data_IF_795563415925
#
_entry.id   IF_795563415925
#
_cell.length_a   1.000
_cell.length_b   1.000
_cell.length_c   1.000
_cell.angle_alpha   90.00
_cell.angle_beta   90.00
_cell.angle_gamma   90.00
#
_symmetry.space_group_name_H-M   'P 1'
#
loop_
_entity.id
_entity.type
_entity.pdbx_description
1 polymer ?
#
# COMPACT_ATOMS: atom_id res chain seq x y z
N UNK A 1 52.20 -2.02 -43.35
CA UNK A 1 50.86 -0.66 -42.85
C UNK A 1 49.86 -0.96 -42.86
N UNK A 2 49.17 -1.95 -43.36
CA UNK A 2 47.83 -2.92 -43.51
C UNK A 2 48.13 -3.85 -42.14
N UNK A 3 49.18 -4.49 -41.64
CA UNK A 3 49.30 -5.54 -40.77
C UNK A 3 49.11 -5.03 -39.44
N UNK A 4 50.02 -3.29 -39.02
CA UNK A 4 50.14 -2.38 -38.10
C UNK A 4 48.62 -1.59 -37.75
N UNK A 5 47.66 -1.65 -38.52
CA UNK A 5 46.33 -1.54 -38.17
C UNK A 5 45.07 -2.31 -37.98
N UNK A 6 45.98 -4.02 -38.45
CA UNK A 6 44.98 -5.38 -37.87
C UNK A 6 45.39 -5.58 -36.23
N UNK A 7 46.81 -4.91 -35.73
CA UNK A 7 46.91 -5.39 -34.41
C UNK A 7 46.91 -4.20 -33.71
N UNK A 8 46.61 -2.64 -34.40
CA UNK A 8 46.13 -1.61 -33.08
C UNK A 8 44.89 -1.68 -32.85
N UNK A 9 43.83 -2.32 -33.88
CA UNK A 9 42.31 -3.29 -33.34
C UNK A 9 42.39 -3.78 -32.85
N UNK A 10 43.07 -5.22 -32.46
CA UNK A 10 43.14 -6.24 -32.08
C UNK A 10 43.05 -5.73 -30.54
N UNK A 11 44.38 -5.25 -30.32
CA UNK A 11 44.43 -4.43 -29.03
C UNK A 11 43.70 -3.48 -28.31
N UNK A 12 42.67 -2.97 -28.78
CA UNK A 12 41.44 -1.88 -28.83
C UNK A 12 40.67 -3.38 -28.25
N UNK A 13 40.21 -3.67 -29.38
CA UNK A 13 39.12 -4.54 -28.80
C UNK A 13 39.59 -5.70 -27.74
N UNK A 14 40.31 -5.53 -26.96
CA UNK A 14 41.17 -7.14 -26.10
C UNK A 14 40.97 -5.87 -24.73
N UNK A 15 41.37 -4.54 -24.87
CA UNK A 15 41.27 -3.54 -23.88
C UNK A 15 39.91 -3.15 -23.49
N UNK A 16 38.90 -3.14 -24.40
CA UNK A 16 37.61 -2.92 -24.40
C UNK A 16 37.05 -4.12 -23.51
N UNK A 17 36.88 -5.63 -24.12
CA UNK A 17 36.48 -6.83 -23.54
C UNK A 17 36.99 -6.76 -21.71
N UNK A 18 38.31 -6.79 -22.15
CA UNK A 18 38.69 -6.07 -20.33
C UNK A 18 38.39 -5.41 -19.41
N UNK A 19 38.05 -4.38 -20.24
CA UNK A 19 37.51 -3.37 -19.33
C UNK A 19 35.84 -3.81 -18.84
N UNK A 20 35.00 -4.22 -19.94
CA UNK A 20 33.81 -4.64 -19.49
C UNK A 20 33.75 -6.01 -18.35
N UNK A 21 34.73 -6.92 -18.83
CA UNK A 21 35.10 -7.89 -17.60
C UNK A 21 35.37 -7.60 -16.22
N UNK A 22 36.44 -6.51 -16.04
CA UNK A 22 36.88 -5.66 -14.66
C UNK A 22 35.39 -5.12 -14.10
N UNK A 23 34.45 -4.46 -15.17
CA UNK A 23 33.39 -3.81 -14.80
C UNK A 23 32.78 -4.39 -14.32
N UNK A 24 32.22 -5.57 -14.91
CA UNK A 24 31.27 -6.50 -14.71
C UNK A 24 31.14 -6.92 -13.20
N UNK A 25 32.37 -7.61 -12.84
CA UNK A 25 32.57 -7.85 -11.18
C UNK A 25 31.91 -7.13 -10.10
N UNK A 26 31.71 -5.78 -10.19
CA UNK A 26 31.29 -4.90 -9.25
C UNK A 26 29.45 -4.77 -9.21
N UNK A 27 28.99 -5.04 -8.50
CA UNK A 27 27.50 -4.89 -7.89
C UNK A 27 26.46 -4.23 -9.01
N UNK A 28 26.47 -4.62 -10.11
CA UNK A 28 24.97 -4.53 -10.96
C UNK A 28 23.70 -4.51 -10.22
N UNK A 29 23.91 -6.17 -8.95
CA UNK A 29 22.91 -6.33 -8.44
C UNK A 29 22.56 -5.12 -7.53
N UNK A 30 23.40 -4.36 -6.36
CA UNK A 30 23.09 -3.49 -5.78
C UNK A 30 22.92 -2.25 -6.13
N UNK A 31 23.56 -1.95 -7.79
CA UNK A 31 22.71 -0.77 -8.36
C UNK A 31 21.12 -0.64 -8.85
N UNK A 32 21.11 -2.05 -9.07
CA UNK A 32 19.80 -2.36 -9.65
C UNK A 32 18.91 -2.43 -8.57
N UNK A 33 18.80 -2.71 -7.04
CA UNK A 33 18.66 -3.00 -5.93
C UNK A 33 18.07 -1.62 -5.26
N UNK A 34 19.20 -0.35 -5.82
CA UNK A 34 19.05 1.05 -4.88
C UNK A 34 17.87 1.57 -5.77
N UNK A 35 18.28 1.36 -7.06
CA UNK A 35 17.32 1.88 -8.22
C UNK A 35 16.03 1.62 -7.94
N UNK A 36 15.48 -0.17 -7.61
CA UNK A 36 14.47 -0.42 -7.54
C UNK A 36 13.49 0.14 -6.09
N UNK A 37 14.56 0.23 -5.22
CA UNK A 37 13.96 1.18 -4.01
C UNK A 37 13.99 2.51 -4.11
N UNK A 38 14.85 3.51 -5.04
CA UNK A 38 14.40 4.55 -5.55
C UNK A 38 13.33 4.80 -6.17
N UNK A 39 12.94 3.85 -7.08
CA UNK A 39 11.98 3.61 -7.78
C UNK A 39 10.96 3.85 -7.02
N UNK A 40 10.97 2.53 -5.94
CA UNK A 40 9.40 2.49 -4.81
C UNK A 40 9.21 3.25 -4.54
N UNK A 41 10.25 4.93 -4.11
CA UNK A 41 10.14 5.75 -2.98
C UNK A 41 9.40 6.92 -3.76
N UNK A 42 9.78 6.94 -5.48
CA UNK A 42 9.63 8.04 -6.04
C UNK A 42 8.38 8.03 -7.18
N UNK A 43 7.70 6.82 -7.39
CA UNK A 43 6.46 6.43 -7.77
C UNK A 43 5.84 6.83 -6.43
N UNK A 44 4.69 8.11 -6.92
CA UNK A 44 3.55 8.06 -6.09
C UNK A 44 2.83 7.21 -6.71
N UNK A 45 2.62 5.56 -6.42
CA UNK A 45 1.64 4.41 -6.73
C UNK A 45 0.68 5.02 -6.19
N UNK A 46 -0.43 5.36 -7.16
CA UNK A 46 -1.69 5.78 -6.76
C UNK A 46 -2.21 4.51 -5.66
N UNK A 47 -2.76 4.29 -4.81
CA UNK A 47 -2.77 3.27 -3.83
C UNK A 47 -4.85 3.40 -4.22
N UNK A 48 -4.88 1.85 -4.53
CA UNK A 48 -6.04 1.34 -4.98
C UNK A 48 -7.04 1.57 -3.71
N UNK A 49 -8.23 1.58 -4.18
CA UNK A 49 -9.14 1.56 -2.91
C UNK A 49 -9.63 -0.08 -2.69
N UNK A 50 -9.02 -0.62 -1.56
CA UNK A 50 -9.61 -1.86 -0.92
C UNK A 50 -10.77 -2.65 -1.46
N UNK A 51 -11.86 -1.39 -1.56
CA UNK A 51 -13.34 -1.82 -1.43
C UNK A 51 -13.83 -1.78 -3.03
N UNK A 52 -13.51 -0.81 -3.77
CA UNK A 52 -13.79 -0.32 -5.04
C UNK A 52 -12.98 -0.40 -5.68
N UNK A 53 -11.28 -0.42 -5.56
CA UNK A 53 -10.38 -0.50 -6.66
C UNK A 53 -10.01 0.95 -7.49
N UNK A 54 -10.98 1.82 -6.99
CA UNK A 54 -10.82 2.69 -7.76
C UNK A 54 -9.21 3.78 -6.96
N UNK A 55 -8.14 4.40 -7.87
CA UNK A 55 -7.09 4.82 -7.76
C UNK A 55 -7.48 6.37 -6.86
N UNK A 56 -6.64 6.05 -5.18
CA UNK A 56 -7.33 7.47 -4.79
C UNK A 56 -5.55 7.93 -4.96
N UNK A 57 -6.17 9.85 -4.89
CA UNK A 57 -5.24 10.36 -4.83
C UNK A 57 -4.07 10.78 -3.81
N UNK A 58 -2.62 11.72 -3.70
CA UNK A 58 -1.93 12.06 -2.72
C UNK A 58 -2.96 12.97 -1.64
N UNK A 59 -2.74 12.14 -0.75
CA UNK A 59 -3.47 12.93 0.20
C UNK A 59 -5.15 12.41 0.88
N UNK A 60 -5.91 11.66 -0.52
CA UNK A 60 -7.23 11.24 -0.26
C UNK A 60 -6.92 9.59 0.66
N UNK A 61 -7.69 9.51 1.77
CA UNK A 61 -7.31 8.37 2.73
C UNK A 61 -9.00 7.84 2.86
N UNK A 62 -8.60 6.25 3.07
CA UNK A 62 -10.42 5.71 3.60
C UNK A 62 -10.44 6.26 4.73
N UNK A 63 -11.68 6.20 4.98
CA UNK A 63 -12.38 6.31 5.84
C UNK A 63 -12.47 4.96 6.49
N UNK A 64 -11.89 5.44 7.73
CA UNK A 64 -11.81 4.05 8.84
C UNK A 64 -11.94 4.66 10.44
N UNK A 65 -12.60 3.80 11.37
CA UNK A 65 -12.64 3.80 12.37
C UNK A 65 -11.81 3.02 13.30
N UNK A 66 -10.78 3.53 13.86
CA UNK A 66 -10.60 2.54 14.82
C UNK A 66 -10.18 2.32 16.32
N UNK A 67 -10.99 1.02 17.10
CA UNK A 67 -11.15 0.67 18.11
C UNK A 67 -9.91 0.58 18.21
N UNK A 68 -9.23 1.34 19.24
CA UNK A 68 -8.07 0.90 20.11
C UNK A 68 -8.70 0.36 21.41
N UNK A 69 -9.03 -0.90 21.74
CA UNK A 69 -8.94 -1.46 22.75
C UNK A 69 -8.29 -0.75 24.04
N UNK A 70 -8.68 -0.03 25.16
CA UNK A 70 -7.20 0.08 25.94
C UNK A 70 -6.64 -1.49 26.64
N UNK A 71 -5.39 -1.48 25.68
CA UNK A 71 -4.84 -2.61 26.17
C UNK A 71 -4.28 -2.67 27.73
N UNK A 72 -4.98 -3.68 28.65
CA UNK A 72 -4.67 -3.92 29.71
C UNK A 72 -3.11 -4.01 29.72
N UNK A 73 -2.63 -2.64 30.44
CA UNK A 73 -1.21 -2.77 30.65
C UNK A 73 -1.11 -4.20 31.34
N UNK A 74 -0.94 -5.38 31.11
CA UNK A 74 -0.31 -6.62 31.95
C UNK A 74 1.02 -6.30 32.20
N UNK A 75 0.90 -5.79 33.56
CA UNK A 75 2.21 -5.87 34.48
C UNK A 75 2.94 -7.25 33.84
N UNK A 76 3.98 -6.65 33.27
CA UNK A 76 4.82 -8.38 32.90
C UNK A 76 5.69 -9.14 33.95
N UNK A 77 4.19 -9.52 34.76
CA UNK A 77 4.88 -10.75 35.66
C UNK A 77 6.06 -11.54 34.72
N UNK A 78 7.34 -11.72 35.04
CA UNK A 78 8.32 -12.14 34.96
C UNK A 78 8.30 -13.46 34.68
N UNK A 79 8.97 -14.02 33.36
CA UNK A 79 8.66 -15.15 33.46
C UNK A 79 9.38 -15.94 31.56
N UNK A 80 8.53 -15.27 30.89
CA UNK A 80 8.43 -15.58 29.12
C UNK A 80 9.28 -14.12 28.50
N UNK A 81 10.21 -14.56 27.62
CA UNK A 81 11.23 -13.29 26.86
C UNK A 81 10.15 -12.45 26.15
N UNK A 82 10.27 -11.75 26.48
CA UNK A 82 9.71 -10.08 25.66
C UNK A 82 9.55 -9.99 24.35
N UNK A 83 8.00 -10.50 24.20
CA UNK A 83 7.18 -10.22 23.02
C UNK A 83 7.44 -8.77 22.89
N UNK A 84 8.07 -7.96 22.29
CA UNK A 84 8.07 -7.05 21.58
C UNK A 84 6.43 -6.09 21.27
N UNK A 85 6.13 -5.25 21.69
CA UNK A 85 4.53 -5.22 22.16
C UNK A 85 4.16 -4.45 21.14
N UNK A 86 3.22 -5.39 20.08
CA UNK A 86 2.37 -5.90 19.46
C UNK A 86 0.81 -5.29 19.86
N UNK A 87 1.22 -4.23 19.17
CA UNK A 87 -0.85 -3.62 19.57
C UNK A 87 -1.92 -3.57 18.45
N UNK A 88 -2.59 -4.85 18.69
CA UNK A 88 -3.54 -5.20 17.87
C UNK A 88 -5.25 -4.00 18.03
N UNK A 89 -5.49 -3.48 17.40
CA UNK A 89 -6.47 -2.86 17.01
C UNK A 89 -7.63 -3.11 16.37
N UNK A 90 -8.77 -3.06 16.92
CA UNK A 90 -9.86 -3.02 15.62
C UNK A 90 -10.54 -2.10 14.77
N UNK A 91 -10.36 -2.46 13.62
CA UNK A 91 -10.58 -1.25 12.30
C UNK A 91 -12.01 -1.63 11.82
N UNK A 92 -12.51 -0.77 11.67
CA UNK A 92 -14.36 -0.82 11.01
C UNK A 92 -13.61 0.49 9.50
N UNK A 93 -13.52 -0.20 8.28
CA UNK A 93 -13.55 0.35 6.84
C UNK A 93 -15.01 0.44 6.20
N UNK A 94 -14.81 1.45 6.12
CA UNK A 94 -16.35 2.07 5.18
C UNK A 94 -15.91 2.26 4.04
N UNK A 95 -15.11 3.10 3.51
CA UNK A 95 -15.02 2.93 1.74
C UNK A 95 -14.21 4.60 1.82
N UNK A 96 -13.90 4.72 0.62
CA UNK A 96 -12.78 6.28 -0.16
C UNK A 96 -14.16 7.22 -0.29
N UNK A 97 -13.62 8.43 -0.78
CA UNK A 97 -14.32 9.54 -1.33
C UNK A 97 -15.12 9.29 -2.53
N UNK A 98 -14.63 8.45 -2.94
CA UNK A 98 -15.28 7.76 -4.85
C UNK A 98 -16.64 6.82 -4.19
N UNK A 99 -16.40 5.81 -3.32
CA UNK A 99 -17.39 4.54 -2.99
C UNK A 99 -17.96 4.59 -1.21
N UNK A 100 -17.59 5.52 -0.58
CA UNK A 100 -18.51 5.80 0.62
C UNK A 100 -19.22 7.32 0.60
N UNK A 101 -20.35 7.00 -0.17
CA UNK A 101 -21.26 8.40 -0.38
C UNK A 101 -21.12 9.40 1.16
N UNK A 102 -20.69 9.01 2.38
CA UNK A 102 -20.57 9.89 3.82
C UNK A 102 -19.35 10.72 3.41
N UNK A 103 -18.05 10.21 2.58
CA UNK A 103 -17.21 10.41 2.66
C UNK A 103 -16.39 11.14 1.60
N UNK A 104 -17.55 11.95 1.18
CA UNK A 104 -17.45 13.56 0.08
C UNK A 104 -16.02 14.16 -0.18
N UNK A 105 -15.56 14.20 -1.34
CA UNK A 105 -14.07 14.97 -1.73
C UNK A 105 -13.76 15.70 -0.61
N UNK A 106 -12.41 15.52 -0.60
CA UNK A 106 -11.98 16.26 0.70
C UNK A 106 -12.38 17.79 0.49
N UNK A 107 -12.03 18.27 -1.01
CA UNK A 107 -11.82 19.80 -1.07
C UNK A 107 -13.21 20.36 -1.77
N UNK A 108 -14.48 19.43 -1.13
CA UNK A 108 -15.96 20.36 -1.56
C UNK A 108 -16.23 20.07 0.07
N UNK A 109 -16.44 21.67 0.84
CA UNK A 109 -17.12 21.88 1.74
C UNK A 109 -18.50 21.19 2.13
N UNK A 110 -18.85 21.12 3.42
CA UNK A 110 -19.28 20.32 3.98
C UNK A 110 -21.00 20.76 3.63
N UNK A 111 -21.22 21.66 3.24
CA UNK A 111 -23.00 22.38 2.27
C UNK A 111 -22.60 21.51 1.02
N UNK A 112 -21.81 21.40 0.50
CA UNK A 112 -22.08 20.54 -0.93
C UNK A 112 -21.91 19.01 -0.74
N UNK A 113 -22.51 18.66 0.28
CA UNK A 113 -22.37 17.03 0.47
C UNK A 113 -23.47 15.89 0.33
N UNK A 114 -24.66 17.35 0.09
CA UNK A 114 -25.82 16.05 -0.65
C UNK A 114 -25.35 15.12 -1.93
N UNK A 115 -25.75 14.43 -1.97
CA UNK A 115 -25.45 13.32 -3.00
C UNK A 115 -26.43 13.66 -4.04
N UNK A 116 -26.73 14.67 -5.14
CA UNK A 116 -27.17 15.10 -6.12
C UNK A 116 -25.91 15.93 -6.84
N UNK A 117 -25.05 16.25 -6.32
CA UNK A 117 -23.81 17.17 -7.72
C UNK A 117 -22.43 15.79 -7.59
N UNK A 118 -22.95 14.31 -8.14
CA UNK A 118 -22.40 13.81 -9.23
C UNK A 118 -22.93 14.12 -10.38
N UNK A 119 -22.13 14.60 -11.23
CA UNK A 119 -22.49 15.00 -12.48
C UNK A 119 -23.50 13.87 -13.29
N UNK A 120 -24.18 14.15 -13.46
CA UNK A 120 -25.02 13.38 -14.75
C UNK A 120 -24.94 12.24 -15.03
N UNK A 121 -24.92 11.15 -14.15
CA UNK A 121 -25.17 9.95 -14.47
C UNK A 121 -24.22 8.86 -14.29
N UNK A 122 -22.82 8.77 -13.41
CA UNK A 122 -21.91 8.02 -12.83
C UNK A 122 -22.54 7.52 -11.62
N UNK A 123 -22.45 6.26 -11.79
CA UNK A 123 -22.86 5.27 -10.82
C UNK A 123 -21.62 5.18 -10.00
N UNK A 124 -22.07 5.32 -8.57
CA UNK A 124 -20.77 5.36 -7.51
C UNK A 124 -20.00 3.74 -7.68
N UNK A 125 -19.06 3.70 -7.82
CA UNK A 125 -18.62 2.40 -7.82
C UNK A 125 -18.74 1.21 -6.65
N UNK A 126 -19.51 0.17 -7.13
CA UNK A 126 -19.99 -0.61 -5.67
C UNK A 126 -18.72 -0.96 -5.00
N UNK A 127 -19.15 -1.22 -3.97
CA UNK A 127 -18.14 -1.79 -2.56
C UNK A 127 -18.52 -3.48 -2.79
N UNK A 128 -16.84 -3.79 -2.93
CA UNK A 128 -17.27 -5.47 -2.81
C UNK A 128 -16.14 -5.66 -1.66
N UNK A 129 -17.02 -6.68 -0.78
CA UNK A 129 -16.00 -6.75 0.81
C UNK A 129 -14.50 -8.00 -0.19
N UNK A 130 -13.66 -7.84 0.13
CA UNK A 130 -11.99 -8.39 -0.42
C UNK A 130 -12.34 -10.06 0.25
N UNK A 131 -13.18 -10.10 1.56
CA UNK A 131 -13.30 -11.67 1.61
C UNK A 131 -14.45 -12.42 0.87
N UNK A 132 -15.63 -12.14 1.00
CA UNK A 132 -16.60 -12.82 0.66
C UNK A 132 -17.16 -11.91 -0.64
N UNK A 133 -16.25 -11.13 -1.67
CA UNK A 133 -16.88 -10.29 -2.85
C UNK A 133 -18.59 -9.58 -2.99
N UNK A 134 -19.04 -10.55 -1.83
CA UNK A 134 -20.40 -9.77 -1.84
C UNK A 134 -20.54 -7.91 -1.73
N UNK A 135 -21.37 -7.41 -2.44
CA UNK A 135 -22.05 -6.28 -2.77
C UNK A 135 -22.37 -5.45 -1.37
N UNK A 136 -21.45 -4.45 -0.80
CA UNK A 136 -21.94 -3.53 0.36
C UNK A 136 -22.86 -2.33 0.71
N UNK A 137 -23.93 -2.82 1.34
CA UNK A 137 -24.75 -1.33 0.98
C UNK A 137 -23.97 -0.49 1.74
N UNK A 138 -24.72 0.73 1.96
CA UNK A 138 -24.26 2.35 2.85
C UNK A 138 -23.87 1.85 4.19
N UNK A 139 -24.67 1.43 4.85
CA UNK A 139 -24.71 1.14 6.19
C UNK A 139 -23.45 -0.23 6.48
N UNK A 140 -23.10 -1.15 5.16
CA UNK A 140 -22.39 -1.78 5.68
C UNK A 140 -20.63 -1.23 5.98
N UNK A 141 -19.55 -2.28 6.46
CA UNK A 141 -18.72 -1.94 6.95
C UNK A 141 -17.76 -3.01 6.51
N UNK A 142 -15.97 -2.85 6.20
CA UNK A 142 -15.55 -4.44 6.46
C UNK A 142 -14.39 -4.45 7.72
N UNK A 143 -14.94 -5.40 8.44
CA UNK A 143 -13.80 -4.77 9.85
C UNK A 143 -12.55 -5.72 9.31
N UNK A 144 -10.98 -5.47 9.82
CA UNK A 144 -10.34 -5.68 9.79
C UNK A 144 -9.37 -5.26 11.12
N UNK A 145 -8.33 -5.92 11.20
CA UNK A 145 -7.39 -5.79 12.10
C UNK A 145 -5.69 -5.14 12.08
N UNK A 146 -5.67 -4.01 12.50
CA UNK A 146 -4.52 -3.11 12.40
C UNK A 146 -3.16 -3.45 13.27
N UNK A 147 -2.44 -4.34 13.06
CA UNK A 147 -1.26 -4.50 14.02
C UNK A 147 -0.34 -3.55 13.45
N UNK A 148 0.44 -2.65 15.08
CA UNK A 148 0.73 -1.47 14.68
C UNK A 148 2.77 -2.55 15.93
N UNK A 149 3.42 -2.33 15.28
CA UNK A 149 4.83 -2.88 15.54
C UNK A 149 5.91 -1.42 16.19
N UNK A 150 6.45 -1.00 17.17
CA UNK A 150 6.90 0.06 17.23
C UNK A 150 8.45 -0.60 16.12
N UNK A 151 8.95 1.01 15.16
CA UNK A 151 9.75 0.76 14.48
C UNK A 151 9.34 0.33 12.74
N UNK A 152 7.89 -0.27 12.80
CA UNK A 152 7.57 -0.61 11.47
C UNK A 152 6.65 -0.17 11.02
N UNK A 153 5.63 -0.32 9.92
CA UNK A 153 4.82 -0.19 9.28
C UNK A 153 3.46 -0.61 9.84
N UNK A 154 2.19 0.23 9.90
CA UNK A 154 1.50 -0.65 10.77
C UNK A 154 0.49 -1.84 9.49
N UNK A 155 0.48 -2.48 9.64
CA UNK A 155 -0.19 -3.56 8.97
C UNK A 155 -1.68 -3.93 8.97
N UNK A 156 -2.24 -3.85 8.13
CA UNK A 156 -3.88 -4.13 8.13
C UNK A 156 -4.32 -5.36 7.88
N UNK A 157 -4.99 -6.17 8.44
CA UNK A 157 -5.56 -7.13 7.86
C UNK A 157 -7.25 -7.86 7.62
N UNK A 158 -7.67 -7.32 6.83
CA UNK A 158 -8.89 -8.00 6.27
C UNK A 158 -9.40 -9.05 6.85
N UNK A 159 -10.87 -8.72 7.65
CA UNK A 159 -11.24 -10.38 8.37
C UNK A 159 -12.34 -10.34 7.59
N UNK A 160 -13.46 -9.12 7.51
CA UNK A 160 -14.54 -9.64 6.41
C UNK A 160 -15.49 -8.58 6.47
N UNK A 161 -16.81 -8.71 6.23
CA UNK A 161 -17.91 -7.66 6.34
C UNK A 161 -18.72 -7.92 7.32
N UNK A 162 -19.72 -7.15 7.86
CA UNK A 162 -21.18 -7.27 8.45
C UNK A 162 -21.51 -8.70 8.36
N UNK A 163 -21.44 -8.98 7.12
CA UNK A 163 -22.66 -10.23 6.50
C UNK A 163 -21.78 -11.79 6.00
N UNK A 164 -20.21 -11.60 6.14
CA UNK A 164 -19.76 -12.47 6.20
C UNK A 164 -18.46 -12.99 7.55
N UNK A 165 -18.84 -11.67 8.33
CA UNK A 165 -18.39 -11.95 9.51
C UNK A 165 -19.29 -11.89 11.10
N UNK A 166 -20.57 -12.70 10.58
CA UNK A 166 -21.86 -11.97 11.38
C UNK A 166 -21.78 -12.85 12.74
N UNK A 167 -20.67 -12.72 13.59
CA UNK A 167 -20.49 -13.54 14.96
C UNK A 167 -19.98 -12.76 15.84
N UNK A 168 -20.50 -11.85 15.69
CA UNK A 168 -19.86 -10.34 16.46
C UNK A 168 -20.76 -10.03 17.66
#
# INVERSE_FOLDING_TARGET
MEYTVIILLGILIIILIASIIRLGGRNFTQLADAMADMSRQNFKVLRPCPLCKSLLKPGEKVRMKVFTAPSPKKKSTQGTKAAMGIQDSLVHIYGCPYCDERSGPADLGPEESRAEIIPFGKATPDRRCPACKAVLRKTDYVVARMFEQEGKKPHLHVLGCTRCRSGL
#
